data_IF_702006715332
#
_entry.id   IF_702006715332
#
_cell.length_a   1.000
_cell.length_b   1.000
_cell.length_c   1.000
_cell.angle_alpha   90.00
_cell.angle_beta   90.00
_cell.angle_gamma   90.00
#
_symmetry.space_group_name_H-M   'P 1'
#
loop_
_entity.id
_entity.type
_entity.pdbx_description
1 polymer ?
#
# COMPACT_ATOMS: atom_id res chain seq x y z
N UNK A 1 9.91 -6.61 -20.27
CA UNK A 1 11.12 -6.34 -19.77
C UNK A 1 11.87 -8.09 -19.18
N UNK A 2 13.22 -8.15 -19.88
CA UNK A 2 14.19 -9.57 -19.83
C UNK A 2 14.26 -10.23 -18.31
N UNK A 3 14.36 -10.86 -17.43
CA UNK A 3 14.61 -11.60 -16.38
C UNK A 3 16.26 -11.01 -15.98
N UNK A 4 16.78 -10.84 -16.96
CA UNK A 4 18.58 -10.34 -16.64
C UNK A 4 18.24 -8.82 -15.86
N UNK A 5 17.70 -8.05 -17.07
CA UNK A 5 17.50 -6.34 -16.97
C UNK A 5 16.79 -6.30 -16.27
N UNK A 6 15.85 -7.06 -15.53
CA UNK A 6 15.31 -6.83 -14.06
C UNK A 6 15.64 -7.24 -13.16
N UNK A 7 16.65 -8.19 -12.63
CA UNK A 7 17.69 -8.70 -11.79
C UNK A 7 18.26 -7.43 -11.42
N UNK A 8 18.96 -7.07 -12.84
CA UNK A 8 20.41 -5.55 -12.61
C UNK A 8 20.01 -4.56 -12.21
N UNK A 9 18.23 -4.24 -12.62
CA UNK A 9 17.93 -2.88 -12.27
C UNK A 9 17.39 -2.96 -10.84
N UNK A 10 16.93 -4.14 -10.01
CA UNK A 10 16.84 -4.21 -8.53
C UNK A 10 18.23 -4.38 -8.25
N UNK A 11 19.38 -4.93 -7.86
CA UNK A 11 20.80 -4.73 -7.86
C UNK A 11 21.05 -3.53 -7.51
N UNK A 12 21.07 -2.53 -8.40
CA UNK A 12 21.35 -1.50 -8.76
C UNK A 12 20.33 -0.53 -7.76
N UNK A 13 19.18 -0.52 -7.83
CA UNK A 13 18.27 0.10 -6.16
C UNK A 13 18.84 -0.29 -5.49
N UNK A 14 18.84 -1.21 -5.23
CA UNK A 14 19.34 -2.25 -3.87
C UNK A 14 20.80 -1.28 -3.14
N UNK A 15 21.76 -0.98 -4.21
CA UNK A 15 22.97 -0.96 -4.17
C UNK A 15 22.86 0.71 -3.87
N UNK A 16 21.72 1.52 -4.73
CA UNK A 16 21.68 2.90 -4.35
C UNK A 16 20.96 3.18 -2.50
N UNK A 17 20.15 2.55 -2.25
CA UNK A 17 19.58 2.22 -1.11
C UNK A 17 20.16 2.14 0.09
N UNK A 18 21.36 1.47 -0.12
CA UNK A 18 22.51 0.96 0.83
C UNK A 18 23.66 2.44 0.90
N UNK A 19 23.84 2.85 -0.27
CA UNK A 19 24.76 3.70 0.09
C UNK A 19 24.35 5.20 0.53
N UNK A 20 22.80 5.11 0.00
CA UNK A 20 22.10 6.49 0.49
C UNK A 20 21.73 6.40 1.86
N UNK A 21 21.69 5.33 2.69
CA UNK A 21 21.59 4.75 4.06
C UNK A 21 22.56 5.44 4.59
N UNK A 22 23.80 4.59 3.93
CA UNK A 22 25.26 5.26 4.90
C UNK A 22 25.55 5.99 4.49
N UNK A 23 25.55 7.02 3.59
CA UNK A 23 25.19 8.78 3.37
C UNK A 23 24.47 9.06 4.52
N UNK A 24 23.40 9.05 4.97
CA UNK A 24 22.97 9.77 6.19
C UNK A 24 22.86 9.24 7.48
N UNK A 25 24.24 8.43 7.71
CA UNK A 25 24.63 8.35 9.20
C UNK A 25 25.47 9.02 9.69
N UNK A 26 24.93 10.78 10.34
CA UNK A 26 25.18 11.77 10.87
C UNK A 26 24.40 12.82 10.20
N UNK A 27 23.42 12.92 9.72
CA UNK A 27 22.48 13.92 9.31
C UNK A 27 21.52 13.36 10.01
N UNK A 28 20.81 14.95 10.64
CA UNK A 28 19.79 15.03 11.23
C UNK A 28 18.50 14.58 10.09
N UNK A 29 17.10 13.77 10.77
CA UNK A 29 16.54 13.43 10.00
C UNK A 29 15.76 14.51 9.28
N UNK A 30 16.11 14.94 8.18
CA UNK A 30 15.57 16.07 7.31
C UNK A 30 15.08 15.43 5.91
N UNK A 31 13.56 15.35 5.51
CA UNK A 31 13.38 15.02 4.49
C UNK A 31 14.15 15.18 3.21
N UNK A 32 14.69 13.89 2.82
CA UNK A 32 15.09 13.41 1.69
C UNK A 32 14.52 12.76 0.84
N UNK A 33 14.03 13.30 -0.54
CA UNK A 33 13.20 12.91 -1.50
C UNK A 33 13.55 12.01 -2.14
N UNK A 34 14.64 11.73 -2.54
CA UNK A 34 15.10 10.70 -2.83
C UNK A 34 15.54 9.49 -2.10
N UNK A 35 15.23 9.34 -1.29
CA UNK A 35 15.18 8.03 -0.13
C UNK A 35 13.58 7.54 -0.62
N UNK A 36 12.58 8.13 -0.82
CA UNK A 36 10.74 7.78 -1.41
C UNK A 36 10.99 7.64 -2.91
N UNK A 37 11.63 7.94 -3.42
CA UNK A 37 11.89 8.19 -5.08
C UNK A 37 12.25 6.67 -4.92
N UNK A 38 13.73 5.94 -4.51
CA UNK A 38 14.03 4.67 -4.50
C UNK A 38 12.81 3.58 -3.68
N UNK A 39 12.37 4.03 -2.60
CA UNK A 39 11.40 3.08 -1.99
C UNK A 39 10.14 2.67 -2.92
N UNK A 40 9.52 3.86 -3.97
CA UNK A 40 8.83 4.05 -4.80
C UNK A 40 9.25 3.09 -5.87
N UNK A 41 10.37 3.49 -6.55
CA UNK A 41 10.99 2.63 -7.77
C UNK A 41 11.38 0.75 -6.89
N UNK A 42 11.65 0.58 -5.94
CA UNK A 42 11.59 -0.89 -5.66
C UNK A 42 10.07 -1.56 -5.38
N UNK A 43 9.14 -0.74 -4.77
CA UNK A 43 7.99 -1.14 -4.81
C UNK A 43 7.30 -1.19 -6.50
N UNK A 44 7.56 -0.39 -7.42
CA UNK A 44 7.08 -0.70 -8.80
C UNK A 44 7.90 -2.31 -9.27
N UNK A 45 9.15 -2.47 -9.13
CA UNK A 45 9.83 -3.19 -9.35
C UNK A 45 9.39 -4.68 -9.10
N UNK A 46 9.08 -4.85 -7.59
CA UNK A 46 8.16 -5.64 -6.89
C UNK A 46 6.75 -6.09 -7.64
N UNK A 47 5.71 -4.74 -7.97
CA UNK A 47 5.13 -5.14 -8.49
C UNK A 47 4.78 -6.05 -9.79
N UNK A 48 5.83 -5.27 -10.69
CA UNK A 48 6.40 -5.51 -12.11
C UNK A 48 6.73 -7.16 -12.19
N UNK A 49 6.84 -7.72 -11.20
CA UNK A 49 7.28 -9.73 -10.71
C UNK A 49 6.33 -10.02 -10.45
N UNK A 50 5.11 -9.57 -9.94
CA UNK A 50 4.07 -10.05 -9.89
C UNK A 50 3.30 -10.81 -10.47
N UNK A 51 3.29 -11.18 -11.29
CA UNK A 51 2.59 -11.88 -12.28
C UNK A 51 0.65 -12.30 -11.84
N UNK A 52 -0.17 -11.83 -12.02
CA UNK A 52 -1.79 -12.10 -11.61
C UNK A 52 -2.06 -13.20 -11.84
N UNK A 53 -1.44 -13.90 -13.02
CA UNK A 53 -1.71 -15.21 -13.71
C UNK A 53 -1.51 -16.46 -12.53
N UNK A 54 0.02 -16.19 -12.25
CA UNK A 54 1.31 -16.46 -11.22
C UNK A 54 0.73 -17.06 -10.04
N UNK A 55 0.34 -15.98 -9.46
CA UNK A 55 0.49 -15.55 -7.96
C UNK A 55 -1.50 -15.60 -7.31
N UNK A 56 -2.24 -15.56 -8.15
CA UNK A 56 -3.52 -15.56 -8.05
C UNK A 56 -3.75 -13.63 -7.50
N UNK A 57 -2.91 -12.64 -7.37
CA UNK A 57 -3.38 -11.70 -7.13
C UNK A 57 -4.42 -11.10 -7.93
N UNK A 58 -5.48 -10.29 -7.21
CA UNK A 58 -6.56 -10.00 -7.96
C UNK A 58 -6.03 -8.13 -8.73
N UNK A 59 -7.19 -7.69 -9.53
CA UNK A 59 -6.42 -6.40 -9.81
C UNK A 59 -6.70 -5.50 -8.52
N UNK A 60 -5.88 -4.57 -8.44
CA UNK A 60 -5.53 -3.68 -6.76
C UNK A 60 -6.08 -2.02 -7.86
N UNK A 61 -7.29 -1.39 -6.69
CA UNK A 61 -7.49 0.06 -7.63
C UNK A 61 -6.87 0.62 -5.96
N UNK A 62 -6.64 1.65 -6.13
CA UNK A 62 -5.34 2.74 -4.73
C UNK A 62 -6.76 3.88 -4.92
N UNK A 63 -6.85 4.52 -3.89
CA UNK A 63 -7.54 5.11 -3.51
C UNK A 63 -7.31 6.45 -3.03
N UNK A 64 -6.40 7.78 -3.25
CA UNK A 64 -5.72 8.47 -3.28
C UNK A 64 -5.86 9.73 -3.20
N UNK A 65 -5.62 11.06 -2.17
CA UNK A 65 -6.22 12.29 -1.89
C UNK A 65 -5.93 12.22 -0.66
N UNK A 66 -6.01 13.63 -0.12
CA UNK A 66 -6.09 14.47 0.91
C UNK A 66 -6.85 14.30 2.63
N UNK A 67 -6.55 14.21 3.36
CA UNK A 67 -7.33 14.43 4.74
C UNK A 67 -8.84 15.23 4.03
N UNK A 68 -9.66 13.92 4.68
CA UNK A 68 -11.43 14.97 4.37
C UNK A 68 -11.76 14.97 3.08
N UNK A 69 -11.05 14.31 1.88
CA UNK A 69 -11.27 14.18 0.69
C UNK A 69 -12.70 13.44 0.07
N UNK A 70 -13.07 12.70 1.20
CA UNK A 70 -13.40 11.75 0.92
C UNK A 70 -13.77 10.29 0.70
N UNK A 71 -12.11 9.69 0.68
CA UNK A 71 -11.12 8.70 -0.06
C UNK A 71 -12.25 7.28 0.56
N UNK A 72 -12.77 7.32 2.03
CA UNK A 72 -13.19 6.26 2.00
C UNK A 72 -14.98 6.14 1.74
N UNK A 73 -15.40 7.10 1.36
CA UNK A 73 -16.69 7.40 1.12
C UNK A 73 -16.39 6.85 -0.20
N UNK A 74 -15.42 6.85 -2.03
CA UNK A 74 -15.57 6.44 -2.53
C UNK A 74 -14.92 4.71 -2.69
N UNK A 75 -14.05 4.49 -1.83
CA UNK A 75 -13.92 2.52 -1.31
C UNK A 75 -15.70 2.43 -1.31
N UNK A 76 -16.12 2.78 -0.39
CA UNK A 76 -17.05 2.51 -0.25
C UNK A 76 -18.34 2.48 -1.00
N UNK A 77 -18.72 3.39 -1.96
CA UNK A 77 -19.41 3.60 -3.32
C UNK A 77 -18.89 2.33 -4.39
N UNK A 78 -17.44 2.30 -4.28
CA UNK A 78 -16.88 1.26 -5.20
C UNK A 78 -16.87 -0.36 -4.86
N UNK A 79 -17.01 -0.14 -3.71
CA UNK A 79 -17.37 -1.86 -3.52
C UNK A 79 -18.74 -2.11 -3.11
N UNK A 80 -19.62 -1.06 -3.00
CA UNK A 80 -21.05 -1.80 -3.11
C UNK A 80 -21.41 -1.40 -1.30
N UNK A 81 -20.30 -1.39 -0.33
CA UNK A 81 -20.52 -1.80 1.10
C UNK A 81 -19.70 -0.83 2.06
N UNK A 82 -20.26 -0.54 3.38
CA UNK A 82 -20.07 0.43 4.41
C UNK A 82 -18.56 -0.42 5.04
N UNK A 83 -17.66 -0.50 4.49
CA UNK A 83 -16.78 -1.33 4.89
C UNK A 83 -15.22 -0.19 5.26
N UNK A 84 -15.10 0.66 4.52
CA UNK A 84 -14.29 1.72 4.90
C UNK A 84 -14.88 2.57 5.92
N UNK A 85 -14.41 2.77 7.18
CA UNK A 85 -15.26 3.85 8.17
C UNK A 85 -14.64 4.81 8.18
N UNK A 86 -15.18 6.24 7.38
CA UNK A 86 -15.09 7.26 7.52
C UNK A 86 -14.95 8.08 8.37
N UNK A 87 -13.80 8.25 8.94
CA UNK A 87 -13.08 9.14 10.08
C UNK A 87 -13.17 10.26 9.36
N UNK A 88 -13.74 11.53 10.61
CA UNK A 88 -13.37 12.62 10.30
C UNK A 88 -12.20 13.66 11.44
N UNK A 89 -11.82 12.53 12.05
CA UNK A 89 -10.16 12.59 12.64
C UNK A 89 -9.24 12.61 11.85
N UNK A 90 -8.14 13.53 11.86
CA UNK A 90 -6.90 13.65 11.08
C UNK A 90 -6.43 12.86 11.65
N UNK A 91 -5.76 11.67 11.12
CA UNK A 91 -4.62 10.60 11.36
C UNK A 91 -5.42 9.26 12.13
N UNK A 92 -6.78 9.22 11.36
CA UNK A 92 -7.50 7.76 11.54
C UNK A 92 -7.26 6.89 10.83
N UNK A 93 -6.91 7.16 9.18
CA UNK A 93 -6.85 5.91 8.58
C UNK A 93 -4.63 5.83 8.73
N UNK A 94 -4.00 5.62 9.60
CA UNK A 94 -2.83 5.98 9.31
C UNK A 94 -1.63 4.66 8.66
N UNK A 95 -2.30 3.50 8.39
CA UNK A 95 -1.90 2.58 7.47
C UNK A 95 -2.84 1.93 6.16
N UNK A 96 -2.88 1.58 5.16
CA UNK A 96 -2.87 1.16 4.44
C UNK A 96 -4.34 -0.09 4.68
N UNK A 97 -5.44 0.11 4.41
CA UNK A 97 -6.90 -0.46 4.20
C UNK A 97 -7.16 -1.37 2.66
N UNK A 98 -7.11 -2.44 2.93
CA UNK A 98 -7.75 -3.25 1.50
C UNK A 98 -8.93 -3.65 1.98
N UNK A 99 -9.87 -3.55 0.59
CA UNK A 99 -11.00 -4.06 0.98
C UNK A 99 -11.56 -4.84 -0.57
N UNK A 100 -12.00 -6.01 0.08
CA UNK A 100 -12.28 -7.24 -1.20
C UNK A 100 -13.73 -7.91 -1.11
N UNK A 101 -13.87 -8.23 -2.40
CA UNK A 101 -15.24 -8.89 -2.20
C UNK A 101 -14.95 -10.60 -2.25
N UNK A 102 -13.74 -10.84 -2.96
CA UNK A 102 -12.91 -12.43 -2.98
C UNK A 102 -12.97 -13.08 -1.49
N UNK A 103 -13.03 -14.34 -1.45
CA UNK A 103 -12.34 -14.93 -0.58
C UNK A 103 -10.82 -14.71 -0.20
N UNK A 104 -10.31 -14.74 1.35
CA UNK A 104 -9.69 -13.97 1.73
C UNK A 104 -8.64 -15.60 2.04
N UNK A 105 -8.04 -16.30 0.85
CA UNK A 105 -7.34 -17.40 1.76
C UNK A 105 -5.97 -17.92 1.22
N UNK A 106 -5.66 -18.34 1.59
CA UNK A 106 -3.72 -18.81 1.90
C UNK A 106 -3.26 -18.56 0.69
N UNK A 107 -3.94 -18.36 -0.26
CA UNK A 107 -3.23 -18.10 -1.87
C UNK A 107 -3.21 -16.24 -1.76
N UNK A 108 -4.20 -15.86 -1.59
CA UNK A 108 -4.52 -13.96 -1.71
C UNK A 108 -3.56 -13.74 -0.52
N UNK A 109 -3.48 -14.40 0.54
CA UNK A 109 -2.14 -13.93 2.08
C UNK A 109 -1.07 -14.16 1.60
N UNK A 110 -0.38 -15.55 0.53
CA UNK A 110 1.03 -15.57 -0.04
C UNK A 110 1.28 -14.36 -1.09
N UNK A 111 0.52 -14.12 -2.14
CA UNK A 111 0.69 -12.95 -2.60
C UNK A 111 0.94 -11.52 -2.27
N UNK A 112 0.23 -11.33 -1.15
CA UNK A 112 0.01 -9.47 -0.65
C UNK A 112 1.16 -10.11 0.41
N UNK A 113 1.91 -10.76 0.41
CA UNK A 113 3.13 -11.23 1.62
C UNK A 113 4.04 -11.01 0.73
N UNK A 114 4.29 -11.69 -0.83
CA UNK A 114 5.20 -11.22 -1.83
C UNK A 114 4.81 -9.72 -2.40
N UNK A 115 3.70 -9.44 -2.00
CA UNK A 115 3.78 -8.03 -2.85
C UNK A 115 4.12 -6.95 -1.59
N UNK A 116 3.82 -7.15 -0.34
CA UNK A 116 4.26 -6.23 0.46
C UNK A 116 5.45 -6.91 1.98
N UNK A 117 6.88 -7.45 1.12
CA UNK A 117 7.16 -8.59 2.26
C UNK A 117 8.01 -7.66 3.77
N UNK A 118 8.10 -6.08 3.82
CA UNK A 118 7.99 -5.86 4.69
C UNK A 118 6.89 -5.51 5.90
N UNK A 119 5.25 -5.67 5.58
CA UNK A 119 4.47 -5.21 5.73
C UNK A 119 3.98 -6.93 6.75
N UNK A 120 3.03 -6.16 7.70
CA UNK A 120 2.48 -6.91 8.52
C UNK A 120 0.86 -7.35 8.12
N UNK A 121 0.30 -8.20 8.22
CA UNK A 121 -1.01 -8.01 7.39
C UNK A 121 -2.11 -7.64 9.38
N UNK A 122 -2.04 -6.67 9.44
CA UNK A 122 -2.96 -6.25 10.46
C UNK A 122 -4.34 -7.02 10.67
N UNK A 123 -5.07 -7.44 11.85
CA UNK A 123 -6.39 -8.09 12.20
C UNK A 123 -7.13 -7.49 12.27
N UNK A 124 -6.87 -6.80 13.81
CA UNK A 124 -6.98 -5.69 15.03
C UNK A 124 -7.05 -4.68 14.24
N UNK A 125 -8.09 -3.62 13.51
CA UNK A 125 -8.27 -2.52 13.05
C UNK A 125 -8.23 -1.42 14.39
N UNK A 126 -7.59 -1.99 15.48
CA UNK A 126 -7.50 -0.82 16.25
C UNK A 126 -6.61 0.47 16.56
N UNK A 127 -6.85 1.54 16.64
CA UNK A 127 -6.27 3.39 16.63
C UNK A 127 -4.53 2.72 16.54
N UNK A 128 -5.06 2.76 18.16
CA UNK A 128 -3.61 2.39 19.15
C UNK A 128 -2.41 1.21 18.65
N UNK A 129 -2.37 0.59 17.75
CA UNK A 129 -1.17 -0.30 16.96
C UNK A 129 -0.66 0.04 15.50
N UNK A 130 -0.83 1.21 15.15
CA UNK A 130 -0.41 2.19 13.76
C UNK A 130 0.90 2.45 13.88
N UNK A 131 1.78 1.04 13.57
CA UNK A 131 2.79 0.72 13.36
C UNK A 131 3.08 1.27 11.42
N UNK A 132 3.68 1.75 10.68
CA UNK A 132 4.34 2.20 9.55
C UNK A 132 4.33 1.05 8.12
N UNK A 133 4.17 -0.03 9.14
CA UNK A 133 5.25 -1.13 8.19
C UNK A 133 3.31 -2.12 8.16
N UNK A 134 1.98 -1.52 8.25
CA UNK A 134 1.31 -3.11 8.26
C UNK A 134 0.13 -2.49 7.45
N UNK A 135 -0.72 -3.55 6.99
CA UNK A 135 -1.76 -3.14 6.74
C UNK A 135 -3.13 -3.91 6.94
N UNK A 136 -4.43 -3.17 6.88
CA UNK A 136 -5.65 -4.04 6.96
C UNK A 136 -5.80 -4.96 5.48
N UNK A 137 -6.67 -5.76 5.60
CA UNK A 137 -7.51 -6.54 4.18
C UNK A 137 -8.84 -6.96 5.23
N UNK A 138 -9.58 -6.38 4.59
CA UNK A 138 -10.77 -6.49 5.21
C UNK A 138 -12.17 -7.30 3.87
N UNK A 139 -12.60 -8.47 4.34
CA UNK A 139 -13.71 -9.26 3.23
C UNK A 139 -14.74 -8.23 3.42
N UNK A 140 -15.59 -7.99 2.31
CA UNK A 140 -16.74 -6.66 2.29
C UNK A 140 -17.59 -7.79 1.40
N UNK A 141 -19.22 -7.77 1.83
CA UNK A 141 -20.31 -8.40 0.99
C UNK A 141 -20.90 -7.89 0.16
N UNK A 142 -20.32 -7.82 -1.33
CA UNK A 142 -20.62 -7.28 -2.56
C UNK A 142 -21.87 -6.60 -3.08
N UNK A 143 -21.70 -5.99 -3.80
CA UNK A 143 -23.36 -4.90 -4.01
C UNK A 143 -22.43 -3.81 -4.54
N UNK A 144 -21.29 -3.34 -5.50
CA UNK A 144 -20.78 -2.29 -6.19
C UNK A 144 -20.55 -2.55 -7.41
N UNK A 145 -20.18 -1.15 -8.33
CA UNK A 145 -20.14 -1.20 -10.21
C UNK A 145 -19.05 -2.21 -10.26
N UNK A 146 -18.09 -2.01 -9.40
CA UNK A 146 -16.35 -3.30 -9.33
C UNK A 146 -17.18 -4.37 -9.56
N UNK A 147 -18.10 -4.93 -9.32
CA UNK A 147 -18.52 -6.63 -8.51
C UNK A 147 -18.12 -7.62 -9.25
N UNK A 148 -18.04 -7.12 -11.18
CA UNK A 148 -17.66 -7.98 -11.99
C UNK A 148 -16.39 -9.02 -12.12
N UNK A 149 -15.65 -8.63 -11.42
CA UNK A 149 -14.35 -9.65 -11.08
C UNK A 149 -13.91 -9.06 -9.77
N UNK A 150 -12.63 -9.93 -9.75
CA UNK A 150 -11.87 -10.19 -8.49
C UNK A 150 -11.02 -8.82 -8.17
N UNK A 151 -11.13 -8.11 -7.11
CA UNK A 151 -10.46 -6.77 -7.52
C UNK A 151 -10.03 -6.32 -5.46
N UNK A 152 -8.98 -5.80 -5.42
CA UNK A 152 -8.59 -5.28 -3.66
C UNK A 152 -8.95 -3.37 -4.29
N UNK A 153 -9.79 -3.26 -3.67
CA UNK A 153 -9.67 -1.65 -3.31
C UNK A 153 -8.57 -0.93 -1.77
N UNK A 154 -7.83 -0.31 -2.27
CA UNK A 154 -7.28 0.20 -1.37
C UNK A 154 -7.55 1.71 -0.62
N UNK A 155 -8.16 1.99 0.54
CA UNK A 155 -7.91 2.96 0.85
C UNK A 155 -6.41 3.72 1.65
N UNK A 156 -6.12 4.71 1.34
CA UNK A 156 -4.71 5.35 1.89
C UNK A 156 -4.92 6.10 3.16
N UNK A 157 -3.56 6.07 3.57
CA UNK A 157 -3.45 7.56 4.50
C UNK A 157 -3.68 8.33 3.96
N UNK A 158 -4.32 9.09 5.35
CA UNK A 158 -4.71 10.84 5.05
C UNK A 158 -3.58 11.39 5.18
N UNK A 159 -3.30 12.16 3.58
CA UNK A 159 -2.10 13.55 4.12
C UNK A 159 -2.11 14.72 4.55
N UNK A 160 -2.48 14.56 5.82
CA UNK A 160 -2.60 15.85 6.57
C UNK A 160 -1.03 16.56 7.25
N UNK A 161 -0.82 17.72 7.15
CA UNK A 161 0.11 18.35 7.16
C UNK A 161 0.71 18.26 8.64
N UNK A 162 0.72 17.75 9.36
CA UNK A 162 0.72 17.65 11.07
C UNK A 162 1.52 16.69 11.22
N UNK A 163 1.04 15.46 10.70
CA UNK A 163 1.08 13.74 11.36
C UNK A 163 2.09 13.02 9.88
N UNK A 164 1.76 13.63 9.20
CA UNK A 164 2.29 12.79 7.48
C UNK A 164 3.24 12.42 7.62
N UNK A 165 4.44 13.02 8.45
CA UNK A 165 6.02 12.72 8.89
C UNK A 165 5.63 11.19 8.90
N UNK A 166 5.18 10.27 9.58
CA UNK A 166 5.13 9.17 10.19
C UNK A 166 4.72 7.58 9.60
N UNK A 167 3.48 8.39 8.07
CA UNK A 167 2.89 7.97 7.20
C UNK A 167 3.26 7.64 5.93
N UNK A 168 4.30 8.89 5.48
CA UNK A 168 4.83 9.30 4.09
C UNK A 168 5.16 8.40 3.53
N UNK A 169 5.51 7.43 3.61
CA UNK A 169 6.34 6.24 3.15
C UNK A 169 5.35 5.27 2.35
N UNK A 170 4.19 5.17 3.21
CA UNK A 170 3.01 4.18 2.89
C UNK A 170 2.44 4.41 1.44
N UNK A 171 2.35 5.91 1.51
CA UNK A 171 1.66 6.15 0.35
C UNK A 171 1.93 5.69 -1.36
N UNK A 172 3.38 6.05 -1.02
CA UNK A 172 3.99 5.65 -2.66
C UNK A 172 4.09 4.30 -2.92
N UNK A 173 4.43 3.39 -1.77
CA UNK A 173 4.28 1.85 -1.54
C UNK A 173 2.99 1.54 -2.18
N UNK A 174 2.09 1.70 -1.54
CA UNK A 174 0.83 1.73 -1.89
C UNK A 174 0.38 1.78 -3.39
N UNK A 175 0.34 2.92 -3.84
CA UNK A 175 0.78 3.49 -5.22
C UNK A 175 1.38 2.82 -6.25
N UNK A 176 2.75 2.20 -6.10
CA UNK A 176 3.51 1.60 -7.09
C UNK A 176 2.71 0.41 -7.35
N UNK A 177 1.48 0.01 -6.31
CA UNK A 177 1.54 -1.61 -6.25
C UNK A 177 -0.10 -1.39 -7.20
N UNK A 178 -1.06 -0.27 -7.26
CA UNK A 178 -1.91 -0.44 -7.76
C UNK A 178 -1.75 -1.05 -9.78
#
# INVERSE_FOLDING_TARGET
MNPASLATLERFLSTLKDRREALQTGVEPGHDDATYTLSYAGALLRRFRLDPAATGLPAQLVVIGPTQSGKSTIVNILMGARGAVPSPLAGYTRYAQGFTAAPIDDVLEAALKQQFPRWERCYDTSPEMASPDIYALTRVRKSGPLSSRPLIVWDTPDFDSVSSREYRDIVPEVCAMA
#
